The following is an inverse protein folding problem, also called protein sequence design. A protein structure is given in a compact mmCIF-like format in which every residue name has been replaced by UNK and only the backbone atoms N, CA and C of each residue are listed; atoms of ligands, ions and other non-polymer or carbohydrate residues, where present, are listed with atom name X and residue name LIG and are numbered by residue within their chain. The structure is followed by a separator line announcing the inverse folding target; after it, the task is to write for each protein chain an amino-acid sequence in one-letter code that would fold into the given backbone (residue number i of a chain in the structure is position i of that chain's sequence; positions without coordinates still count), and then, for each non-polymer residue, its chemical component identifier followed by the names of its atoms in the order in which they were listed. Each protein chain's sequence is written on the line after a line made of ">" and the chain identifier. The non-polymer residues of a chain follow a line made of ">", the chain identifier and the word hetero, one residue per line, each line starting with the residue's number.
data_IF_477250259900
#
_entry.id   IF_477250259900
#
_cell.length_a   1.000
_cell.length_b   1.000
_cell.length_c   1.000
_cell.angle_alpha   90.00
_cell.angle_beta   90.00
_cell.angle_gamma   90.00
#
_symmetry.space_group_name_H-M   'P 1'
#
loop_
_entity.id
_entity.type
_entity.pdbx_description
1 polymer ?
#
# COMPACT_ATOMS: atom_id res chain seq x y z
N UNK A 1 2.21 36.20 8.71
CA UNK A 1 2.19 34.85 8.05
C UNK A 1 3.34 34.38 7.94
N UNK A 2 4.61 33.61 8.30
CA UNK A 2 5.85 33.09 7.85
C UNK A 2 5.99 31.60 7.25
N UNK A 3 6.08 32.18 6.35
CA UNK A 3 5.77 30.53 5.33
C UNK A 3 6.26 29.10 5.73
N UNK A 4 6.08 28.37 5.99
CA UNK A 4 5.96 26.89 6.90
C UNK A 4 7.51 26.40 6.18
N UNK A 5 8.65 26.28 6.94
CA UNK A 5 9.92 26.10 6.51
C UNK A 5 9.21 24.49 6.01
N UNK A 6 9.95 24.18 4.74
CA UNK A 6 9.80 23.01 4.48
C UNK A 6 10.42 21.91 4.65
N UNK A 7 9.56 20.56 4.79
CA UNK A 7 9.92 19.31 5.40
C UNK A 7 11.83 19.40 5.71
N UNK A 8 12.75 19.57 7.11
CA UNK A 8 14.01 19.29 7.06
C UNK A 8 14.78 18.14 5.98
N UNK A 9 14.00 17.04 5.53
CA UNK A 9 15.04 16.16 4.55
C UNK A 9 15.16 16.99 3.24
N UNK A 10 14.66 18.29 2.76
CA UNK A 10 14.67 18.55 1.58
C UNK A 10 16.09 19.72 1.17
N UNK A 11 17.24 19.74 2.10
CA UNK A 11 18.03 20.59 1.33
C UNK A 11 19.36 20.19 2.07
N UNK A 12 20.42 19.74 1.24
CA UNK A 12 21.90 20.28 1.51
C UNK A 12 21.67 21.52 1.14
N UNK A 13 22.80 22.66 1.50
CA UNK A 13 23.20 24.37 0.89
C UNK A 13 23.88 24.11 -0.20
N UNK A 14 24.66 23.06 -0.52
CA UNK A 14 25.99 23.04 -1.73
C UNK A 14 25.44 22.63 -3.27
N UNK A 15 24.12 23.06 -3.23
CA UNK A 15 24.49 22.53 -4.90
C UNK A 15 24.40 21.26 -5.48
N UNK A 16 24.96 20.20 -5.12
CA UNK A 16 24.64 18.47 -5.14
C UNK A 16 23.40 18.13 -5.01
N UNK A 17 23.23 17.44 -6.09
CA UNK A 17 22.26 16.83 -6.45
C UNK A 17 21.97 15.77 -5.18
N UNK A 18 20.52 16.01 -4.22
CA UNK A 18 20.99 15.27 -3.35
C UNK A 18 20.81 13.93 -2.85
N UNK A 19 20.84 12.72 -2.39
CA UNK A 19 20.38 11.40 -2.99
C UNK A 19 18.81 11.30 -2.76
N UNK A 20 18.18 11.96 -2.84
CA UNK A 20 16.38 11.75 -3.06
C UNK A 20 16.53 12.27 -4.64
N UNK A 21 17.48 13.11 -4.86
CA UNK A 21 17.48 13.76 -6.59
C UNK A 21 17.37 12.21 -7.46
N UNK A 22 18.64 11.25 -6.88
CA UNK A 22 19.28 10.10 -7.67
C UNK A 22 17.87 9.31 -7.57
N UNK A 23 17.17 9.07 -6.15
CA UNK A 23 16.26 8.13 -6.03
C UNK A 23 15.15 8.34 -6.48
N UNK A 24 14.92 10.02 -7.63
CA UNK A 24 13.60 10.68 -7.98
C UNK A 24 14.23 9.74 -9.54
N UNK A 25 15.34 9.55 -9.80
CA UNK A 25 15.96 9.51 -11.35
C UNK A 25 16.02 7.79 -11.38
N UNK A 26 15.81 7.24 -10.25
CA UNK A 26 16.13 5.52 -10.70
C UNK A 26 14.88 4.85 -11.22
N UNK A 27 15.64 4.19 -12.92
CA UNK A 27 14.82 3.88 -13.37
C UNK A 27 13.99 2.32 -13.05
N UNK A 28 14.44 2.06 -11.89
CA UNK A 28 13.90 1.02 -11.15
C UNK A 28 13.09 1.19 -10.17
N UNK A 29 12.62 2.65 -9.84
CA UNK A 29 11.56 2.72 -8.88
C UNK A 29 10.24 2.72 -9.54
N UNK A 30 9.79 1.95 -8.05
CA UNK A 30 8.02 1.41 -8.69
C UNK A 30 7.54 2.65 -8.53
N UNK A 31 6.54 3.16 -8.91
CA UNK A 31 5.38 3.93 -8.57
C UNK A 31 4.36 3.14 -7.57
N UNK A 32 3.56 4.52 -6.83
CA UNK A 32 2.52 4.28 -6.47
C UNK A 32 1.18 4.63 -7.07
N UNK A 33 0.14 3.84 -6.29
CA UNK A 33 -1.15 4.21 -7.28
C UNK A 33 -1.81 5.35 -6.38
N UNK A 34 -1.85 6.84 -7.76
CA UNK A 34 -2.22 7.27 -6.50
C UNK A 34 -4.02 7.98 -6.98
N UNK A 35 -4.27 7.39 -5.45
CA UNK A 35 -5.82 7.63 -4.98
C UNK A 35 -6.75 8.54 -4.71
N UNK A 36 -6.68 9.39 -5.74
CA UNK A 36 -7.68 10.67 -5.82
C UNK A 36 -9.21 10.69 -5.34
N UNK A 37 -9.41 9.71 -5.80
CA UNK A 37 -10.84 9.32 -6.07
C UNK A 37 -11.24 8.13 -4.78
N UNK A 38 -12.46 7.68 -4.26
CA UNK A 38 -12.69 6.87 -3.94
C UNK A 38 -13.06 5.22 -4.24
N UNK A 39 -12.42 4.42 -3.39
CA UNK A 39 -11.99 2.95 -3.86
C UNK A 39 -12.74 1.99 -3.29
N UNK A 40 -13.12 0.88 -3.27
CA UNK A 40 -12.97 -0.06 -2.76
C UNK A 40 -11.65 -0.74 -2.69
N UNK A 41 -11.81 -1.03 -1.23
CA UNK A 41 -10.07 -2.29 -0.36
C UNK A 41 -10.30 -2.71 0.40
N UNK A 42 -9.47 -4.12 0.10
CA UNK A 42 -9.62 -4.87 1.31
C UNK A 42 -8.63 -3.74 2.19
N UNK A 43 -9.43 -4.49 3.75
CA UNK A 43 -8.11 -4.09 4.91
C UNK A 43 -7.09 -5.41 5.03
N UNK A 44 -5.69 -5.12 4.49
CA UNK A 44 -4.89 -6.19 4.81
C UNK A 44 -4.22 -6.56 6.29
N UNK A 45 -3.91 -5.43 6.63
CA UNK A 45 -2.82 -5.53 7.73
C UNK A 45 -3.54 -3.98 8.46
N UNK A 46 -3.28 -4.20 10.07
CA UNK A 46 -3.79 -2.62 10.58
C UNK A 46 -2.80 -2.64 11.93
N UNK A 47 -1.76 -1.90 11.68
CA UNK A 47 -0.49 -1.82 12.66
C UNK A 47 -0.76 -0.69 13.57
N UNK A 48 -1.89 0.69 13.42
CA UNK A 48 -2.61 1.46 14.35
C UNK A 48 -3.55 2.61 13.55
N UNK A 49 -4.35 2.98 14.29
CA UNK A 49 -5.29 4.18 13.47
C UNK A 49 -4.64 5.33 12.32
N UNK A 50 -3.23 5.29 12.27
CA UNK A 50 -1.99 6.10 11.72
C UNK A 50 -1.74 5.48 10.05
N UNK A 51 -1.48 4.09 10.56
CA UNK A 51 -0.91 3.01 9.95
C UNK A 51 -2.15 1.88 9.17
N UNK A 52 -2.55 1.87 8.27
CA UNK A 52 -3.64 0.93 7.69
C UNK A 52 -3.34 0.42 6.14
N UNK A 53 -2.93 -0.93 6.59
CA UNK A 53 -2.84 -1.22 5.22
C UNK A 53 -3.88 -1.39 4.16
N UNK A 54 -4.50 -1.14 3.18
CA UNK A 54 -5.34 -1.45 2.53
C UNK A 54 -4.87 -1.80 0.98
N UNK A 55 -5.39 -2.91 0.24
CA UNK A 55 -5.60 -3.18 -1.17
C UNK A 55 -6.76 -3.34 -1.94
N UNK A 56 -6.82 -2.46 -2.85
CA UNK A 56 -7.70 -2.08 -4.15
C UNK A 56 -8.78 -3.03 -4.56
N UNK A 57 -9.46 -3.20 -4.78
CA UNK A 57 -9.99 -4.70 -4.76
C UNK A 57 -10.10 -5.22 -6.62
N UNK A 58 -9.80 -4.14 -7.25
CA UNK A 58 -9.29 -4.61 -9.09
C UNK A 58 -7.55 -4.97 -9.23
N UNK A 59 -7.14 -5.43 -8.08
CA UNK A 59 -5.48 -5.14 -7.74
C UNK A 59 -5.00 -6.94 -8.78
N UNK A 60 -3.70 -6.41 -9.16
CA UNK A 60 -3.21 -7.31 -10.49
C UNK A 60 -2.05 -8.31 -9.50
N UNK A 61 -1.91 -8.29 -7.94
CA UNK A 61 -0.77 -8.81 -7.24
C UNK A 61 -0.65 -9.90 -7.38
N UNK A 62 -1.95 -10.95 -7.66
CA UNK A 62 -1.75 -12.34 -8.02
C UNK A 62 -0.83 -12.58 -8.76
N UNK A 63 -0.96 -11.63 -10.18
CA UNK A 63 -0.03 -11.57 -11.01
C UNK A 63 1.11 -11.25 -11.58
N UNK A 64 1.53 -10.80 -10.40
CA UNK A 64 2.67 -10.27 -10.34
C UNK A 64 3.69 -11.17 -9.42
N UNK A 65 3.48 -12.28 -9.25
CA UNK A 65 4.36 -13.38 -8.72
C UNK A 65 5.36 -14.01 -9.85
N UNK A 66 5.96 -14.58 -8.75
CA UNK A 66 6.88 -15.79 -10.08
C UNK A 66 7.15 -17.42 -9.19
N UNK A 67 7.24 -18.13 -9.88
CA UNK A 67 7.37 -19.52 -9.30
C UNK A 67 8.84 -19.27 -8.07
N UNK A 68 9.19 -20.22 -7.54
CA UNK A 68 10.19 -20.22 -6.62
C UNK A 68 11.51 -20.86 -7.21
N UNK A 69 11.06 -21.87 -8.32
CA UNK A 69 11.59 -22.11 -9.31
C UNK A 69 12.82 -21.34 -10.21
N UNK A 70 12.01 -20.44 -10.81
CA UNK A 70 12.39 -19.52 -11.39
C UNK A 70 13.09 -18.09 -11.01
N UNK A 71 13.78 -18.49 -9.72
CA UNK A 71 13.52 -17.62 -8.94
C UNK A 71 15.36 -16.96 -9.68
N UNK A 72 15.55 -15.30 -10.05
CA UNK A 72 16.32 -15.21 -10.27
C UNK A 72 17.33 -14.60 -9.28
N UNK A 73 19.25 -15.18 -9.22
CA UNK A 73 19.97 -15.02 -8.10
C UNK A 73 19.56 -13.71 -7.90
N UNK A 74 19.75 -13.01 -6.66
CA UNK A 74 20.37 -11.79 -6.13
C UNK A 74 22.47 -11.31 -6.37
N UNK A 75 22.19 -10.48 -7.78
CA UNK A 75 23.35 -9.87 -8.36
C UNK A 75 23.93 -8.65 -7.42
N UNK A 76 23.54 -8.27 -6.62
CA UNK A 76 23.55 -7.18 -6.12
C UNK A 76 23.26 -7.05 -4.64
N UNK A 77 24.11 -6.25 -3.88
CA UNK A 77 24.10 -5.68 -2.44
C UNK A 77 22.67 -5.49 -1.73
N UNK A 78 22.28 -6.15 -0.44
CA UNK A 78 21.41 -5.76 0.25
C UNK A 78 21.47 -4.32 0.62
N UNK A 79 20.60 -3.26 0.00
CA UNK A 79 20.75 -2.20 0.19
C UNK A 79 19.53 -1.53 0.78
N UNK A 80 18.99 -0.71 1.58
CA UNK A 80 17.90 -0.48 2.09
C UNK A 80 17.16 0.63 1.07
N UNK A 81 15.62 0.35 0.82
CA UNK A 81 15.02 1.28 -0.43
C UNK A 81 14.92 0.01 -2.00
N UNK A 82 15.53 -0.92 -1.63
CA UNK A 82 15.33 -1.47 -2.90
C UNK A 82 14.62 -2.83 -2.93
N UNK A 83 14.14 -2.55 -4.72
CA UNK A 83 13.09 -3.48 -4.50
C UNK A 83 13.73 -4.72 -4.77
N UNK A 84 13.20 -5.79 -4.50
CA UNK A 84 13.89 -7.23 -4.05
C UNK A 84 12.52 -8.81 -4.80
N UNK A 85 12.88 -9.44 -4.74
CA UNK A 85 11.65 -10.66 -4.65
C UNK A 85 12.08 -11.45 -3.35
N UNK A 86 11.19 -11.96 -2.53
CA UNK A 86 11.09 -12.86 -1.62
C UNK A 86 9.80 -13.77 -1.54
N UNK A 87 10.07 -15.41 -0.61
CA UNK A 87 9.21 -15.83 -0.47
C UNK A 87 7.85 -15.66 0.21
N UNK A 88 6.62 -15.82 -0.46
CA UNK A 88 5.53 -15.55 0.80
C UNK A 88 5.01 -16.65 0.86
N UNK A 89 5.11 -17.90 -0.04
CA UNK A 89 5.35 -19.22 0.53
C UNK A 89 6.53 -20.08 -0.20
N UNK A 90 6.13 -21.65 0.15
CA UNK A 90 7.76 -22.17 -0.87
C UNK A 90 7.37 -22.19 -2.37
N UNK A 91 6.13 -22.02 -2.75
CA UNK A 91 6.21 -22.16 -4.39
C UNK A 91 5.63 -20.84 -5.26
N UNK A 92 5.83 -19.52 -4.68
CA UNK A 92 5.80 -18.36 -4.64
C UNK A 92 6.30 -17.56 -4.31
N UNK A 93 6.88 -16.48 -5.15
CA UNK A 93 7.99 -15.70 -4.63
C UNK A 93 7.18 -14.02 -4.91
N UNK A 94 7.15 -13.07 -4.37
CA UNK A 94 6.26 -11.54 -4.16
C UNK A 94 7.57 -10.45 -4.14
N UNK A 95 6.78 -9.56 -4.80
CA UNK A 95 7.51 -7.81 -4.82
C UNK A 95 7.60 -7.67 -3.73
N UNK A 96 9.06 -7.37 -2.91
CA UNK A 96 9.29 -6.37 -1.66
C UNK A 96 9.91 -5.14 -1.89
N UNK A 97 9.95 -4.66 -0.83
CA UNK A 97 11.16 -3.49 -0.59
C UNK A 97 11.81 -3.76 0.36
N UNK A 98 13.36 -3.59 0.35
CA UNK A 98 13.94 -3.83 1.72
C UNK A 98 14.02 -2.11 2.64
N UNK A 99 13.56 -2.67 4.20
CA UNK A 99 12.97 -1.90 5.01
C UNK A 99 14.43 -1.12 5.48
N UNK A 100 14.94 -2.49 6.42
CA UNK A 100 16.48 -2.48 7.16
C UNK A 100 16.84 -3.67 6.65
N UNK A 101 18.11 -3.65 6.96
CA UNK A 101 19.39 -5.13 7.08
C UNK A 101 20.07 -4.99 8.32
N UNK A 102 19.78 -6.29 8.76
CA UNK A 102 20.30 -6.33 10.00
C UNK A 102 20.61 -7.89 10.73
N UNK A 103 22.28 -7.96 10.84
CA UNK A 103 22.22 -9.29 11.78
C UNK A 103 22.21 -10.59 10.16
N UNK A 104 22.62 -10.07 9.09
CA UNK A 104 22.03 -11.39 7.95
C UNK A 104 20.61 -11.41 7.89
N UNK A 105 19.69 -10.81 8.25
CA UNK A 105 18.13 -10.56 8.36
C UNK A 105 18.03 -9.09 7.65
N UNK A 106 16.73 -9.71 6.92
CA UNK A 106 16.05 -8.56 5.98
C UNK A 106 15.14 -8.10 6.42
N UNK A 107 14.82 -6.74 6.58
CA UNK A 107 13.19 -6.59 7.42
C UNK A 107 12.70 -6.02 6.00
N UNK A 108 11.46 -6.51 5.50
CA UNK A 108 10.59 -6.51 4.21
C UNK A 108 9.47 -5.63 3.94
N UNK A 109 8.87 -5.25 3.38
CA UNK A 109 7.58 -5.06 3.59
C UNK A 109 7.50 -5.01 1.86
N UNK A 110 6.14 -6.45 1.73
CA UNK A 110 5.68 -7.21 0.65
C UNK A 110 4.43 -5.78 -0.16
N UNK A 111 4.96 -5.40 -1.31
CA UNK A 111 4.69 -4.19 -1.73
C UNK A 111 2.89 -4.50 -1.93
N UNK A 112 2.82 -5.63 -2.53
CA UNK A 112 1.54 -5.93 -3.12
C UNK A 112 0.53 -6.32 -2.09
N UNK A 113 1.05 -6.66 -0.94
CA UNK A 113 0.18 -8.01 0.17
C UNK A 113 -0.19 -7.01 1.34
N UNK A 114 0.75 -5.14 1.32
CA UNK A 114 0.66 -4.88 3.08
C UNK A 114 0.84 -5.49 4.39
N UNK A 115 2.00 -6.21 3.98
CA UNK A 115 2.71 -6.71 4.86
C UNK A 115 4.42 -6.82 5.01
N UNK A 116 4.95 -6.52 6.64
CA UNK A 116 6.18 -6.73 6.05
C UNK A 116 6.43 -8.11 7.08
N UNK A 117 7.86 -8.35 6.72
CA UNK A 117 8.26 -10.10 7.10
C UNK A 117 9.86 -9.39 7.14
N UNK A 118 10.41 -10.45 8.63
CA UNK A 118 11.88 -10.97 8.02
C UNK A 118 12.15 -11.94 7.35
N UNK A 119 13.21 -11.85 6.92
CA UNK A 119 14.11 -12.98 6.27
C UNK A 119 15.65 -12.93 6.12
N UNK A 120 15.89 -14.01 5.72
CA UNK A 120 17.02 -14.69 5.55
C UNK A 120 18.08 -13.82 4.79
N UNK A 121 18.60 -13.63 4.70
CA UNK A 121 19.56 -12.87 3.55
C UNK A 121 19.40 -13.94 1.92
N UNK A 122 19.89 -15.16 1.88
CA UNK A 122 19.09 -15.82 1.38
C UNK A 122 18.16 -16.57 1.07
N UNK A 123 17.07 -15.72 1.59
CA UNK A 123 15.53 -16.23 1.06
C UNK A 123 15.08 -14.28 0.35
N UNK A 124 16.46 -13.87 -0.58
CA UNK A 124 15.75 -12.12 -1.22
C UNK A 124 16.86 -12.92 -2.47
N UNK A 125 15.67 -12.48 -3.54
CA UNK A 125 16.12 -13.11 -4.93
C UNK A 125 15.87 -11.04 -5.85
N UNK A 126 16.58 -11.25 -6.86
CA UNK A 126 16.66 -10.35 -8.20
C UNK A 126 15.25 -9.96 -8.36
N UNK A 127 14.68 -8.78 -8.36
CA UNK A 127 13.22 -8.81 -9.19
C UNK A 127 13.38 -8.08 -10.90
N UNK A 128 12.93 -8.78 -11.44
CA UNK A 128 13.29 -8.54 -13.17
C UNK A 128 12.74 -7.32 -13.35
N UNK A 129 12.86 -6.79 -14.64
CA UNK A 129 12.85 -5.21 -14.94
C UNK A 129 11.46 -4.94 -15.04
N UNK A 130 10.80 -6.10 -16.04
CA UNK A 130 9.21 -6.46 -15.98
C UNK A 130 7.95 -5.57 -14.96
N UNK A 131 8.75 -6.27 -13.92
CA UNK A 131 8.18 -6.22 -12.60
C UNK A 131 8.24 -4.91 -12.05
N UNK A 132 8.62 -4.13 -12.61
CA UNK A 132 9.19 -2.81 -11.80
C UNK A 132 7.79 -1.63 -12.41
N UNK A 133 7.46 -2.25 -13.66
CA UNK A 133 6.93 -1.10 -14.34
C UNK A 133 5.05 -1.36 -13.82
N UNK A 134 4.92 -2.05 -13.01
CA UNK A 134 3.14 -2.03 -12.62
C UNK A 134 3.65 -1.42 -11.23
N UNK A 135 2.45 -0.38 -10.40
CA UNK A 135 2.61 -0.04 -9.33
C UNK A 135 2.54 -1.05 -8.39
N UNK A 136 2.91 -0.34 -6.57
CA UNK A 136 2.72 -1.01 -5.76
C UNK A 136 0.98 -1.12 -5.69
N UNK A 137 0.25 -2.59 -5.59
CA UNK A 137 -0.60 -3.04 -5.44
C UNK A 137 -2.06 -2.95 -3.70
N UNK A 138 -0.88 -2.93 -2.59
CA UNK A 138 -0.93 -2.31 -1.34
C UNK A 138 -0.35 -1.03 -1.30
N UNK A 139 -0.96 -0.38 -0.11
CA UNK A 139 -0.59 0.95 0.73
C UNK A 139 -1.35 0.91 1.66
N UNK A 140 -0.06 2.33 2.78
CA UNK A 140 -1.01 2.45 4.04
C UNK A 140 -1.66 3.88 3.82
N UNK A 141 -2.78 3.73 4.58
CA UNK A 141 -3.75 5.18 4.87
C UNK A 141 -3.88 4.95 6.41
N UNK A 142 -3.85 6.53 6.72
CA UNK A 142 -4.47 7.03 8.04
C UNK A 142 -5.81 7.73 8.33
N UNK A 143 -6.05 7.14 8.95
CA UNK A 143 -7.93 8.00 9.73
C UNK A 143 -7.71 9.16 9.67
N UNK A 144 -8.75 10.02 9.32
CA UNK A 144 -8.94 11.29 9.24
C UNK A 144 -9.58 11.65 10.66
N UNK A 145 -9.34 12.73 11.34
CA UNK A 145 -10.01 13.46 12.33
C UNK A 145 -9.73 12.38 13.76
N UNK A 146 -8.92 11.03 13.78
CA UNK A 146 -8.76 10.75 14.79
C UNK A 146 -7.30 11.03 15.36
N UNK A 147 -7.07 11.14 17.28
CA UNK A 147 -5.48 10.99 17.68
C UNK A 147 -5.53 9.93 18.82
N UNK A 148 -4.38 9.71 19.31
CA UNK A 148 -4.22 8.55 20.48
C UNK A 148 -5.37 9.24 21.40
N UNK A 149 -5.52 8.85 22.49
CA UNK A 149 -6.49 9.36 23.81
C UNK A 149 -5.30 9.77 24.82
N UNK A 150 -4.34 9.66 24.87
CA UNK A 150 -2.74 10.37 25.35
C UNK A 150 -2.49 11.27 24.41
N UNK A 151 -2.95 11.39 23.04
CA UNK A 151 -2.13 12.38 22.58
C UNK A 151 -1.12 12.21 21.37
N UNK A 152 -0.12 10.75 22.04
CA UNK A 152 1.07 10.63 22.03
C UNK A 152 1.20 9.23 21.17
N UNK A 153 0.15 8.48 21.49
CA UNK A 153 0.62 7.24 20.83
C UNK A 153 -0.52 6.26 20.88
N UNK A 154 -0.55 5.43 19.97
CA UNK A 154 -2.06 4.33 19.77
C UNK A 154 -1.90 3.40 20.81
N UNK A 155 -2.79 3.12 21.98
CA UNK A 155 -2.56 2.16 22.58
C UNK A 155 -3.30 0.43 22.11
N UNK A 156 -2.65 -0.53 22.84
CA UNK A 156 -3.06 -1.60 22.04
C UNK A 156 -4.15 -1.58 22.20
N UNK A 157 -5.51 -0.84 22.86
CA UNK A 157 -6.50 -1.33 23.43
C UNK A 157 -7.38 -0.57 22.29
N UNK A 158 -7.31 1.00 21.46
CA UNK A 158 -7.64 1.63 20.75
C UNK A 158 -7.20 0.59 19.48
N UNK A 159 -6.12 0.24 18.74
CA UNK A 159 -6.01 -0.45 18.07
C UNK A 159 -6.98 -1.60 17.45
N UNK A 160 -6.70 -2.38 18.73
CA UNK A 160 -7.42 -3.89 19.09
C UNK A 160 -9.14 -3.30 18.83
N UNK A 161 -9.65 -2.31 19.15
CA UNK A 161 -10.90 -2.05 18.78
C UNK A 161 -11.11 -1.64 17.16
N UNK A 162 -10.33 -0.80 16.69
CA UNK A 162 -10.30 -0.30 15.25
C UNK A 162 -10.05 -1.91 14.74
N UNK A 163 -8.98 -2.52 14.78
CA UNK A 163 -9.26 -3.99 14.03
C UNK A 163 -10.34 -4.80 14.36
N UNK A 164 -11.09 -5.17 15.29
CA UNK A 164 -12.47 -6.06 15.49
C UNK A 164 -13.46 -5.05 14.85
N UNK A 165 -13.57 -3.53 14.52
CA UNK A 165 -14.39 -2.93 13.77
C UNK A 165 -14.06 -3.44 12.58
N UNK A 166 -13.01 -2.88 12.03
CA UNK A 166 -12.43 -3.18 10.36
C UNK A 166 -12.57 -4.79 9.78
N UNK A 167 -12.50 -5.50 11.02
CA UNK A 167 -12.47 -7.52 10.09
C UNK A 167 -14.09 -7.91 10.43
N UNK A 168 -14.78 -7.04 10.35
CA UNK A 168 -16.00 -7.33 10.66
C UNK A 168 -16.93 -6.77 9.49
N UNK A 169 -15.93 -6.42 8.78
CA UNK A 169 -16.38 -6.12 6.84
C UNK A 169 -15.98 -6.83 5.88
N UNK A 170 -16.56 -7.15 4.91
CA UNK A 170 -15.56 -8.03 3.81
C UNK A 170 -15.10 -6.79 2.82
N UNK A 171 -14.85 -5.48 3.04
CA UNK A 171 -14.16 -4.73 2.48
C UNK A 171 -14.53 -3.41 2.86
N UNK A 172 -13.81 -2.47 2.65
CA UNK A 172 -14.09 -1.01 2.94
C UNK A 172 -13.95 0.15 1.37
N UNK A 173 -14.86 0.99 1.77
CA UNK A 173 -14.46 2.08 0.75
C UNK A 173 -14.22 3.44 1.07
N UNK A 174 -12.73 3.48 0.87
CA UNK A 174 -11.70 4.26 1.18
C UNK A 174 -12.18 5.60 0.51
N UNK A 175 -12.13 7.05 1.30
CA UNK A 175 -12.34 8.20 1.05
C UNK A 175 -11.39 9.06 1.13
N UNK A 176 -10.55 9.56 0.18
CA UNK A 176 -9.52 10.51 0.68
C UNK A 176 -10.04 11.85 1.42
N UNK A 177 -9.67 12.70 2.21
CA UNK A 177 -9.96 13.58 2.84
C UNK A 177 -9.09 14.95 2.72
N UNK A 178 -7.79 14.89 2.00
CA UNK A 178 -6.90 15.76 2.01
C UNK A 178 -6.33 15.07 0.72
N UNK A 179 -6.03 16.17 -0.33
CA UNK A 179 -5.23 16.36 -1.50
C UNK A 179 -4.34 17.19 -1.36
N UNK A 180 -3.78 16.49 -0.38
CA UNK A 180 -1.64 17.12 -0.67
C UNK A 180 -1.33 16.20 -1.90
N UNK A 181 -0.26 16.83 -2.41
CA UNK A 181 0.69 16.49 -3.91
C UNK A 181 1.46 15.62 -2.81
N UNK A 182 1.58 14.74 -2.31
CA UNK A 182 2.07 13.51 -1.82
C UNK A 182 3.16 13.05 -3.12
N UNK A 183 4.19 13.00 -2.41
CA UNK A 183 5.17 13.11 -3.02
C UNK A 183 5.70 11.30 -2.32
N UNK A 184 4.45 10.43 -2.68
CA UNK A 184 4.58 9.10 -2.20
C UNK A 184 5.88 8.13 -1.96
N UNK A 185 6.24 8.60 -1.43
CA UNK A 185 7.42 7.76 -0.21
C UNK A 185 7.30 7.20 0.81
N UNK A 186 7.95 6.44 2.20
CA UNK A 186 6.87 5.97 3.17
C UNK A 186 6.90 7.27 4.59
N UNK A 187 6.64 8.52 3.65
CA UNK A 187 6.58 9.80 4.35
C UNK A 187 5.12 10.53 4.33
N UNK A 188 4.85 9.83 3.42
CA UNK A 188 3.33 10.63 2.79
C UNK A 188 2.34 10.09 2.27
N UNK A 189 1.69 9.41 4.02
CA UNK A 189 0.77 8.22 4.30
C UNK A 189 -0.96 9.52 4.07
N UNK A 190 -1.86 8.81 2.77
CA UNK A 190 -3.28 9.72 2.82
C UNK A 190 -3.90 9.64 3.70
N UNK A 191 -4.57 10.67 4.14
CA UNK A 191 -5.14 10.82 5.30
C UNK A 191 -6.96 10.32 4.60
N UNK A 192 -7.35 9.69 5.31
CA UNK A 192 -9.24 8.98 4.84
C UNK A 192 -9.68 8.59 5.75
N UNK A 193 -11.76 8.58 5.47
CA UNK A 193 -12.27 8.36 5.72
C UNK A 193 -12.33 6.63 5.05
N UNK A 194 -12.69 6.12 6.17
CA UNK A 194 -13.43 4.56 6.31
C UNK A 194 -14.39 4.15 6.33
N UNK A 195 -15.50 4.05 5.47
CA UNK A 195 -16.86 2.80 5.55
C UNK A 195 -16.96 1.43 5.32
N UNK A 196 -17.12 0.39 5.83
CA UNK A 196 -16.87 -0.56 5.94
C UNK A 196 -18.14 -0.82 5.48
N UNK A 197 -18.09 -2.18 4.27
CA UNK A 197 -19.30 -2.74 3.70
C UNK A 197 -19.48 -4.30 3.84
N UNK A 198 -20.38 -4.68 3.45
CA UNK A 198 -20.40 -6.37 3.07
C UNK A 198 -21.24 -7.00 2.47
N UNK A 199 -20.93 -7.80 1.41
CA UNK A 199 -22.09 -8.42 0.33
C UNK A 199 -21.19 -7.95 -0.69
N UNK A 200 -21.90 -8.72 -1.91
CA UNK A 200 -20.55 -8.21 -2.90
C UNK A 200 -20.55 -7.03 -3.58
N UNK A 201 -19.67 -6.83 -4.22
CA UNK A 201 -19.10 -5.42 -4.74
C UNK A 201 -20.28 -4.91 -5.57
N UNK A 202 -21.40 -4.16 -4.89
CA UNK A 202 -22.55 -3.57 -6.12
C UNK A 202 -21.18 -2.53 -6.92
N UNK A 203 -21.24 -3.19 -8.39
CA UNK A 203 -21.10 -2.58 -9.22
C UNK A 203 -22.16 -1.53 -9.44
N UNK A 204 -21.69 -0.48 -8.53
CA UNK A 204 -22.07 0.62 -9.08
C UNK A 204 -21.40 1.13 -10.61
N UNK A 205 -23.10 0.50 -11.88
CA UNK A 205 -22.80 1.64 -12.91
C UNK A 205 -23.46 2.86 -12.83
N UNK A 206 -22.14 3.65 -12.41
CA UNK A 206 -21.98 5.05 -12.66
C UNK A 206 -22.12 5.23 -14.34
N UNK A 207 -22.75 6.02 -14.51
CA UNK A 207 -22.85 6.86 -16.42
C UNK A 207 -22.16 7.40 -16.07
N UNK A 208 -22.34 7.84 -17.58
CA UNK A 208 -20.60 8.94 -17.69
C UNK A 208 -20.93 10.05 -17.32
N UNK A 209 -22.08 10.56 -16.38
CA UNK A 209 -22.60 11.61 -15.94
C UNK A 209 -22.81 11.63 -14.24
N UNK A 210 -22.05 10.16 -13.40
CA UNK A 210 -22.20 10.20 -12.48
C UNK A 210 -23.38 9.95 -11.84
N UNK A 211 -24.55 9.87 -12.27
CA UNK A 211 -25.93 9.40 -11.44
C UNK A 211 -25.71 8.14 -11.18
N UNK A 212 -26.28 7.60 -9.67
CA UNK A 212 -26.99 5.90 -9.43
C UNK A 212 -27.86 5.99 -10.57
N UNK A 213 -27.55 4.83 -11.05
CA UNK A 213 -28.55 3.79 -12.01
C UNK A 213 -29.10 3.16 -10.74
N UNK A 214 -30.37 2.45 -10.31
CA UNK A 214 -30.96 2.10 -9.67
C UNK A 214 -30.89 0.62 -10.22
N UNK A 215 -31.08 -0.51 -9.30
CA UNK A 215 -30.10 -2.23 -9.82
C UNK A 215 -31.71 -2.52 -9.68
N UNK A 216 -32.45 -2.37 -10.79
CA UNK A 216 -33.84 -3.05 -11.35
C UNK A 216 -33.44 -4.41 -11.95
N UNK A 217 -33.56 -5.68 -11.77
CA UNK A 217 -34.06 -6.27 -11.63
C UNK A 217 -33.65 -7.43 -12.81
N UNK A 218 -32.44 -8.00 -12.86
CA UNK A 218 -32.19 -9.34 -12.99
C UNK A 218 -32.36 -10.29 -12.58
N UNK A 219 -33.39 -10.78 -12.63
CA UNK A 219 -33.69 -12.18 -11.91
C UNK A 219 -35.12 -12.23 -11.31
N UNK A 220 -36.53 -11.85 -12.15
CA UNK A 220 -37.63 -12.57 -12.08
C UNK A 220 -38.37 -13.64 -13.24
N UNK A 221 -37.91 -14.34 -13.55
CA UNK A 221 -39.01 -15.91 -13.85
C UNK A 221 -40.41 -15.56 -13.71
N UNK A 222 -40.53 -14.87 -15.15
CA UNK A 222 -42.03 -15.03 -15.28
C UNK A 222 -42.75 -16.09 -16.34
N UNK A 223 -42.93 -16.77 -14.73
CA UNK A 223 -43.17 -18.30 -14.77
C UNK A 223 -44.60 -18.46 -14.09
N UNK A 224 -45.88 -18.79 -14.37
CA UNK A 224 -46.95 -18.89 -13.09
C UNK A 224 -47.69 -17.61 -12.45
#
# INVERSE_FOLDING_TARGET
>A
MKPRSSSPYLRKKDGTLSKVDELINDKNKIHRIRCRLNYNATVTNIISPSEIWVRIMNHIADTLVIPTSDAPPLETELIERKYVMTPLNEDILVRARIISVENAKVFLRLIDFGTTVWRDENAIFKMTDKLHCFPWQSFVVLLHGVIPKDGNTWSPEETDALKRTLMGFDYVWVQPTIFDNFYHDDADIPRVSLLGMNGPLQQSIFDVNGSRVSPEIYGMDRSR
#
